data_IF_004614800276
#
_entry.id   IF_004614800276
#
_cell.length_a   1.000
_cell.length_b   1.000
_cell.length_c   1.000
_cell.angle_alpha   90.00
_cell.angle_beta   90.00
_cell.angle_gamma   90.00
#
_symmetry.space_group_name_H-M   'P 1'
#
loop_
_entity.id
_entity.type
_entity.pdbx_description
1 polymer ?
#
# COMPACT_ATOMS: atom_id res chain seq x y z
N UNK A 1 -6.85 -25.47 -20.71
CA UNK A 1 -6.19 -24.93 -22.93
C UNK A 1 -5.09 -23.93 -22.11
N UNK A 2 -4.06 -24.57 -23.33
CA UNK A 2 -2.85 -24.46 -23.41
C UNK A 2 -2.79 -22.84 -24.48
N UNK A 3 -3.16 -21.69 -24.17
CA UNK A 3 -2.72 -20.48 -25.51
C UNK A 3 -1.09 -20.59 -26.45
N UNK A 4 -1.82 -20.94 -27.65
CA UNK A 4 -0.78 -20.69 -28.42
C UNK A 4 0.14 -19.58 -28.60
N UNK A 5 1.71 -20.02 -28.78
CA UNK A 5 2.20 -18.82 -28.63
C UNK A 5 2.37 -18.15 -30.23
N UNK A 6 2.03 -17.38 -30.61
CA UNK A 6 2.03 -16.56 -31.85
C UNK A 6 3.56 -15.86 -31.95
N UNK A 7 4.60 -16.00 -33.24
CA UNK A 7 6.08 -15.58 -33.24
C UNK A 7 5.85 -14.51 -34.00
N UNK A 8 5.90 -12.89 -32.79
CA UNK A 8 6.21 -12.34 -33.58
C UNK A 8 7.52 -11.81 -33.42
N UNK A 9 8.88 -11.86 -34.22
CA UNK A 9 10.12 -11.65 -34.04
C UNK A 9 10.25 -10.27 -33.26
N UNK A 10 10.66 -9.61 -32.11
CA UNK A 10 11.24 -8.20 -32.03
C UNK A 10 12.96 -8.43 -31.67
N UNK A 11 13.59 -7.66 -32.98
CA UNK A 11 14.53 -7.44 -33.15
C UNK A 11 15.24 -7.26 -32.05
N UNK A 12 16.07 -7.90 -31.23
CA UNK A 12 17.14 -7.11 -30.11
C UNK A 12 18.35 -5.95 -30.48
N UNK A 13 18.34 -5.11 -30.61
CA UNK A 13 19.32 -4.14 -31.01
C UNK A 13 20.52 -3.78 -29.32
N UNK A 14 21.28 -4.02 -29.91
CA UNK A 14 22.77 -4.32 -29.29
C UNK A 14 23.78 -2.51 -28.75
N UNK A 15 23.22 -2.42 -27.67
CA UNK A 15 24.02 -1.19 -27.44
C UNK A 15 23.06 -0.39 -26.52
N UNK A 16 23.61 0.40 -25.16
CA UNK A 16 24.94 0.41 -24.44
C UNK A 16 24.89 -0.04 -22.91
N UNK A 17 26.08 -0.06 -22.00
CA UNK A 17 25.82 -0.35 -20.96
C UNK A 17 25.34 -0.03 -19.61
N UNK A 18 24.27 -0.36 -19.01
CA UNK A 18 23.87 0.55 -17.53
C UNK A 18 24.59 0.25 -16.68
N UNK A 19 25.53 1.25 -16.43
CA UNK A 19 26.16 1.08 -14.92
C UNK A 19 25.17 0.90 -13.92
N UNK A 20 25.60 -0.39 -13.60
CA UNK A 20 24.98 -0.72 -12.03
C UNK A 20 25.00 0.50 -10.59
N UNK A 21 23.79 1.24 -10.70
CA UNK A 21 24.23 2.23 -9.17
C UNK A 21 23.49 1.53 -8.15
N UNK A 22 24.05 1.45 -7.23
CA UNK A 22 23.68 0.89 -5.83
C UNK A 22 22.93 1.33 -5.45
N UNK A 23 21.61 0.30 -5.48
CA UNK A 23 20.13 0.59 -4.81
C UNK A 23 20.91 0.69 -3.31
N UNK A 24 21.27 0.74 -2.44
CA UNK A 24 22.34 0.42 -1.46
C UNK A 24 21.98 1.57 -0.24
N UNK A 25 20.80 2.31 -0.56
CA UNK A 25 20.72 3.52 0.57
C UNK A 25 19.02 3.92 1.31
N UNK A 26 18.39 3.43 0.66
CA UNK A 26 17.06 2.99 1.03
C UNK A 26 16.39 2.39 2.35
N UNK A 27 17.25 1.31 2.61
CA UNK A 27 16.68 0.59 3.79
C UNK A 27 16.88 0.86 5.46
N UNK A 28 17.91 1.97 5.58
CA UNK A 28 18.18 2.67 6.68
C UNK A 28 16.93 3.32 7.27
N UNK A 29 16.37 4.03 6.36
CA UNK A 29 15.34 4.84 6.79
C UNK A 29 13.85 4.02 7.19
N UNK A 30 14.19 2.62 7.21
CA UNK A 30 12.89 2.25 7.86
C UNK A 30 12.67 1.37 8.73
N UNK A 31 14.27 1.41 9.21
CA UNK A 31 14.67 1.05 11.23
C UNK A 31 13.95 2.72 11.95
N UNK A 32 13.85 3.54 11.56
CA UNK A 32 13.34 4.70 12.20
C UNK A 32 11.37 4.91 12.30
N UNK A 33 11.04 3.55 11.71
CA UNK A 33 9.71 3.81 12.02
C UNK A 33 8.94 4.09 13.55
N UNK A 34 8.39 5.44 13.69
CA UNK A 34 8.16 5.98 15.04
C UNK A 34 6.39 5.06 15.35
N UNK A 35 6.52 4.61 16.69
CA UNK A 35 5.54 3.84 17.31
C UNK A 35 4.32 4.10 16.92
N UNK A 36 4.07 5.37 16.84
CA UNK A 36 2.82 5.92 16.34
C UNK A 36 2.57 5.95 14.72
N UNK A 37 3.33 5.73 14.02
CA UNK A 37 3.18 5.30 12.52
C UNK A 37 2.78 4.28 12.45
N UNK A 38 4.00 3.29 13.47
CA UNK A 38 3.03 1.54 13.26
C UNK A 38 1.76 1.26 13.31
N UNK A 39 1.60 1.92 14.81
CA UNK A 39 -0.08 2.03 14.85
C UNK A 39 -0.91 2.39 14.01
N UNK A 40 -0.63 3.68 13.23
CA UNK A 40 -1.58 4.33 12.34
C UNK A 40 -1.78 3.12 11.11
N UNK A 41 -0.53 2.85 10.63
CA UNK A 41 -0.57 1.80 9.95
C UNK A 41 -1.15 0.17 9.81
N UNK A 42 -1.26 -0.06 11.20
CA UNK A 42 -1.82 -1.22 11.39
C UNK A 42 -3.51 -0.99 11.04
N UNK A 43 -3.66 0.18 11.97
CA UNK A 43 -5.09 0.80 11.88
C UNK A 43 -5.47 0.56 9.92
N UNK A 44 -4.68 1.22 9.54
CA UNK A 44 -5.11 1.38 7.88
C UNK A 44 -5.27 0.01 7.31
N UNK A 45 -4.21 -1.16 7.72
CA UNK A 45 -4.43 -2.69 7.57
C UNK A 45 -5.25 -3.26 7.43
N UNK A 46 -6.24 -2.86 8.82
CA UNK A 46 -7.20 -3.45 9.64
C UNK A 46 -9.05 -2.91 8.72
N UNK A 47 -8.94 -2.00 8.66
CA UNK A 47 -9.90 -1.16 6.98
C UNK A 47 -9.07 -1.97 6.24
N UNK A 48 -8.28 -2.14 5.41
CA UNK A 48 -8.01 -2.26 3.75
C UNK A 48 -8.65 -3.65 4.06
N UNK A 49 -8.30 -4.83 4.99
CA UNK A 49 -8.56 -5.72 5.01
C UNK A 49 -9.98 -6.40 5.07
N UNK A 50 -10.86 -5.50 5.65
CA UNK A 50 -12.23 -5.28 5.88
C UNK A 50 -12.95 -4.72 4.57
N UNK A 51 -12.17 -4.31 3.79
CA UNK A 51 -12.78 -3.59 2.52
C UNK A 51 -12.13 -4.78 1.03
N UNK A 52 -11.54 -5.32 1.30
CA UNK A 52 -10.93 -6.57 0.91
C UNK A 52 -11.63 -8.55 1.13
N UNK A 53 -12.60 -7.93 1.68
CA UNK A 53 -13.06 -9.11 1.86
C UNK A 53 -13.88 -9.68 0.70
N UNK A 54 -13.94 -11.42 0.56
CA UNK A 54 -14.63 -12.11 -0.51
C UNK A 54 -15.73 -11.65 -0.91
N UNK A 55 -16.77 -11.62 0.25
CA UNK A 55 -17.73 -11.13 0.28
C UNK A 55 -18.41 -9.34 -0.08
N UNK A 56 -19.34 -9.06 -0.71
CA UNK A 56 -19.81 -7.94 -0.65
C UNK A 56 -20.40 -7.59 0.93
N UNK A 57 -20.94 -8.44 1.34
CA UNK A 57 -21.88 -8.33 2.57
C UNK A 57 -21.42 -8.04 3.62
N UNK A 58 -19.99 -8.56 3.73
CA UNK A 58 -19.02 -9.26 4.86
C UNK A 58 -18.32 -7.83 4.34
N UNK A 59 -18.05 -6.98 3.72
CA UNK A 59 -16.99 -5.33 3.57
C UNK A 59 -17.66 -4.31 4.22
N UNK A 60 -16.85 -3.31 4.98
CA UNK A 60 -17.29 -2.47 5.70
C UNK A 60 -18.01 -1.67 4.66
N UNK A 61 -18.77 -1.15 4.97
CA UNK A 61 -19.45 0.07 4.19
C UNK A 61 -18.89 1.58 4.04
N UNK A 62 -18.85 2.03 2.96
CA UNK A 62 -18.16 3.29 2.64
C UNK A 62 -18.20 4.28 3.56
N UNK A 63 -19.21 4.48 4.11
CA UNK A 63 -19.26 5.50 5.11
C UNK A 63 -18.20 5.23 6.53
N UNK A 64 -18.77 4.30 6.80
CA UNK A 64 -17.75 3.51 8.16
C UNK A 64 -16.18 3.65 7.57
N UNK A 65 -15.85 3.70 6.24
CA UNK A 65 -14.92 3.33 5.64
C UNK A 65 -14.12 4.94 5.69
N UNK A 66 -14.93 5.74 5.70
CA UNK A 66 -14.46 7.41 5.73
C UNK A 66 -13.95 7.97 7.04
N UNK A 67 -15.09 7.16 8.00
CA UNK A 67 -15.27 7.68 9.18
C UNK A 67 -14.05 7.12 9.80
N UNK A 68 -13.57 6.04 9.72
CA UNK A 68 -12.83 5.45 10.57
C UNK A 68 -11.17 6.19 9.84
N UNK A 69 -11.38 6.21 8.59
CA UNK A 69 -10.14 7.28 8.14
C UNK A 69 -9.75 8.44 8.50
N UNK A 70 -10.97 8.94 8.66
CA UNK A 70 -11.08 10.16 9.49
C UNK A 70 -10.24 10.30 10.67
N UNK A 71 -10.65 9.11 11.42
CA UNK A 71 -10.36 9.02 13.57
C UNK A 71 -8.72 8.93 13.11
N UNK A 72 -8.43 7.86 12.21
CA UNK A 72 -6.68 7.29 12.23
C UNK A 72 -6.24 8.66 12.13
N UNK A 73 -6.60 9.47 10.95
CA UNK A 73 -5.62 10.65 10.37
C UNK A 73 -5.42 11.43 11.46
N UNK A 74 -6.86 11.82 12.44
CA UNK A 74 -7.02 12.53 13.37
C UNK A 74 -5.97 12.05 14.49
N UNK A 75 -6.21 11.15 14.91
CA UNK A 75 -5.14 10.30 16.18
C UNK A 75 -4.16 10.65 15.76
N UNK A 76 -3.48 10.36 14.63
CA UNK A 76 -2.18 10.30 13.88
C UNK A 76 -1.82 11.75 14.04
N UNK A 77 -2.58 12.86 13.47
CA UNK A 77 -1.81 14.11 13.58
C UNK A 77 -2.04 15.01 14.93
N UNK A 78 -2.31 14.04 16.09
CA UNK A 78 -2.77 14.70 17.18
C UNK A 78 -3.89 15.84 17.69
N UNK A 79 -4.68 15.99 16.79
CA UNK A 79 -5.86 16.18 16.49
C UNK A 79 -6.95 15.95 17.45
N UNK A 80 -6.76 16.33 18.61
CA UNK A 80 -7.77 15.05 19.65
C UNK A 80 -9.24 14.86 19.25
N UNK A 81 -9.45 13.97 19.00
CA UNK A 81 -11.13 13.23 18.63
C UNK A 81 -12.39 14.19 19.35
N UNK A 82 -12.74 14.80 18.69
CA UNK A 82 -14.27 15.62 18.97
C UNK A 82 -15.18 15.10 18.51
N UNK A 83 -15.65 14.19 19.00
CA UNK A 83 -17.31 13.13 18.98
C UNK A 83 -18.28 14.19 19.20
N UNK A 84 -18.65 14.42 17.51
CA UNK A 84 -19.97 15.55 17.64
C UNK A 84 -21.21 13.86 17.74
#
# INVERSE_FOLDING_TARGET
MAMPIENDSYKYDDRDDIEEEEEESHIENLNQMNASMQKCLLSVFKISLACSLKSSKERMNMEDVTRELHRIKNVFLGFGYRPT
#
